data_IF_321338447726
#
_entry.id   IF_321338447726
#
_cell.length_a   1.000
_cell.length_b   1.000
_cell.length_c   1.000
_cell.angle_alpha   90.00
_cell.angle_beta   90.00
_cell.angle_gamma   90.00
#
_symmetry.space_group_name_H-M   'P 1'
#
loop_
_entity.id
_entity.type
_entity.pdbx_description
1 polymer ?
#
# COMPACT_ATOMS: atom_id res chain seq x y z
N UNK A 1 6.29 14.57 -7.27
CA UNK A 1 5.61 13.10 -7.86
C UNK A 1 6.09 12.39 -6.46
N UNK A 2 7.04 12.64 -5.80
CA UNK A 2 7.29 11.87 -4.44
C UNK A 2 6.58 12.52 -3.01
N UNK A 3 6.54 13.94 -3.19
CA UNK A 3 5.84 15.10 -2.13
C UNK A 3 4.05 15.03 -2.12
N UNK A 4 3.86 14.28 -3.66
CA UNK A 4 2.64 14.21 -3.94
C UNK A 4 1.88 12.84 -3.39
N UNK A 5 2.75 11.94 -3.01
CA UNK A 5 2.62 10.83 -2.35
C UNK A 5 1.91 10.77 -0.94
N UNK A 6 3.00 11.55 -0.27
CA UNK A 6 3.41 11.73 1.43
C UNK A 6 2.13 12.82 1.62
N UNK A 7 1.44 13.64 0.95
CA UNK A 7 0.78 14.56 0.79
C UNK A 7 -1.02 13.36 0.63
N UNK A 8 -0.63 12.70 -0.13
CA UNK A 8 -1.80 11.60 0.19
C UNK A 8 -2.41 10.93 1.05
N UNK A 9 -1.14 10.50 1.49
CA UNK A 9 -0.96 9.57 2.49
C UNK A 9 -1.49 10.47 3.48
N UNK A 10 -1.07 11.75 3.95
CA UNK A 10 -1.53 12.33 5.40
C UNK A 10 -2.98 12.76 5.27
N UNK A 11 -3.70 13.14 3.84
CA UNK A 11 -4.78 13.72 3.86
C UNK A 11 -5.88 12.31 4.46
N UNK A 12 -5.07 11.14 3.33
CA UNK A 12 -6.26 9.88 3.60
C UNK A 12 -5.87 9.31 4.99
N UNK A 13 -5.05 9.44 6.08
CA UNK A 13 -4.78 8.80 7.30
C UNK A 13 -6.17 10.22 8.02
N UNK A 14 -5.74 10.95 8.10
CA UNK A 14 -6.59 12.84 8.50
C UNK A 14 -8.28 11.90 8.15
N UNK A 15 -8.68 11.33 7.11
CA UNK A 15 -9.92 11.49 6.59
C UNK A 15 -10.28 10.20 7.68
N UNK A 16 -9.31 8.68 7.11
CA UNK A 16 -9.39 7.55 8.10
C UNK A 16 -10.02 8.15 9.53
N UNK A 17 -9.26 9.23 10.25
CA UNK A 17 -10.44 9.09 11.62
C UNK A 17 -11.12 10.05 11.98
N UNK A 18 -11.83 10.42 10.94
CA UNK A 18 -12.92 11.67 10.84
C UNK A 18 -14.52 10.19 10.64
N UNK A 19 -14.41 9.97 11.71
CA UNK A 19 -15.76 9.08 12.10
C UNK A 19 -17.33 9.48 11.62
N UNK A 20 -17.46 10.55 11.33
CA UNK A 20 -18.52 11.73 10.72
C UNK A 20 -18.46 11.11 9.13
N UNK A 21 -17.58 11.07 8.78
CA UNK A 21 -17.51 10.86 6.83
C UNK A 21 -17.32 9.35 6.65
N UNK A 22 -17.04 8.28 7.49
CA UNK A 22 -16.49 6.80 7.24
C UNK A 22 -17.86 6.32 7.30
N UNK A 23 -17.73 5.01 6.04
CA UNK A 23 -18.16 3.95 6.81
C UNK A 23 -17.69 2.81 6.41
N UNK A 24 -17.80 1.63 6.84
CA UNK A 24 -16.58 0.63 7.14
C UNK A 24 -16.06 0.46 5.26
N UNK A 25 -16.75 0.17 4.24
CA UNK A 25 -16.31 0.16 3.42
C UNK A 25 -15.07 1.37 2.85
N UNK A 26 -15.20 2.46 2.75
CA UNK A 26 -15.06 3.72 2.38
C UNK A 26 -13.63 3.45 4.00
N UNK A 27 -13.97 2.91 4.74
CA UNK A 27 -12.45 2.68 5.85
C UNK A 27 -11.51 2.00 5.11
N UNK A 28 -12.07 0.76 4.46
CA UNK A 28 -10.94 -0.76 3.95
C UNK A 28 -10.71 0.27 2.74
N UNK A 29 -11.03 1.18 2.09
CA UNK A 29 -10.88 1.56 0.38
C UNK A 29 -9.34 2.42 0.76
N UNK A 30 -9.97 3.47 2.05
CA UNK A 30 -8.76 4.54 2.42
C UNK A 30 -7.38 3.73 2.99
N UNK A 31 -7.75 2.65 3.64
CA UNK A 31 -6.58 1.86 4.12
C UNK A 31 -5.51 1.09 2.79
N UNK A 32 -6.31 0.88 1.98
CA UNK A 32 -5.83 0.21 0.64
C UNK A 32 -4.79 1.42 -0.52
N UNK A 33 -5.65 2.53 -0.93
CA UNK A 33 -5.17 3.72 -0.88
C UNK A 33 -4.00 4.23 -0.53
N UNK A 34 -3.57 4.01 1.01
CA UNK A 34 -2.65 4.78 1.91
C UNK A 34 -1.59 3.69 1.79
N UNK A 35 -2.00 2.39 1.49
CA UNK A 35 -0.76 1.13 0.86
C UNK A 35 -0.55 1.19 -0.27
N UNK A 36 -1.28 1.99 -1.25
CA UNK A 36 -0.83 2.13 -2.69
C UNK A 36 -0.14 3.29 -2.54
N UNK A 37 -0.18 4.35 -1.90
CA UNK A 37 0.57 5.64 -2.06
C UNK A 37 2.27 5.21 -1.50
N UNK A 38 2.05 4.33 -0.04
CA UNK A 38 3.61 3.90 0.60
C UNK A 38 4.33 2.77 -0.47
N UNK A 39 3.73 2.39 -1.01
CA UNK A 39 3.94 1.13 -2.25
C UNK A 39 4.92 2.59 -3.35
N UNK A 40 4.42 3.38 -3.68
CA UNK A 40 4.64 4.34 -5.10
C UNK A 40 6.12 5.37 -4.01
N UNK A 41 6.33 5.32 -2.75
CA UNK A 41 7.36 6.03 -2.26
C UNK A 41 8.23 4.77 -1.78
N UNK A 42 8.26 3.71 -2.34
CA UNK A 42 9.40 2.16 -2.54
C UNK A 42 8.88 1.80 -1.13
N UNK A 43 7.76 2.44 0.23
CA UNK A 43 8.07 1.59 1.45
C UNK A 43 6.98 0.57 1.59
N UNK A 44 7.66 -0.34 1.19
CA UNK A 44 7.49 -1.74 0.57
C UNK A 44 6.53 -2.22 1.85
N UNK A 45 7.54 -2.19 3.31
CA UNK A 45 6.81 -2.77 4.60
C UNK A 45 5.89 -2.32 5.03
N UNK A 46 5.43 -0.55 5.18
CA UNK A 46 4.15 0.01 5.11
C UNK A 46 2.94 0.08 4.50
N UNK A 47 3.52 -0.68 3.01
CA UNK A 47 2.55 -1.12 1.96
C UNK A 47 2.00 -2.24 2.00
N UNK A 48 2.79 -3.29 2.57
CA UNK A 48 2.59 -4.65 3.19
C UNK A 48 1.26 -4.41 4.19
N UNK A 49 1.78 -3.47 5.09
CA UNK A 49 1.10 -3.57 6.28
C UNK A 49 -0.30 -2.98 5.98
N UNK A 50 -0.02 -2.06 4.91
CA UNK A 50 -2.01 -1.54 4.76
C UNK A 50 -2.71 -2.44 3.98
N UNK A 51 -2.25 -3.12 3.32
CA UNK A 51 -3.15 -4.26 2.52
C UNK A 51 -3.18 -5.53 3.59
N UNK A 52 -2.42 -5.80 4.46
CA UNK A 52 -2.76 -6.84 5.38
C UNK A 52 -3.69 -6.71 6.15
N UNK A 53 -4.07 -4.88 6.36
CA UNK A 53 -5.20 -4.78 7.56
C UNK A 53 -6.28 -4.79 6.14
N UNK A 54 -6.22 -4.30 5.32
CA UNK A 54 -6.97 -4.43 4.67
C UNK A 54 -7.89 -5.63 4.59
N UNK A 55 -7.21 -6.69 3.95
CA UNK A 55 -7.30 -8.06 3.90
C UNK A 55 -8.30 -8.84 5.37
N UNK A 56 -7.65 -8.62 6.48
CA UNK A 56 -8.07 -8.68 7.63
C UNK A 56 -9.34 -7.99 8.25
N UNK A 57 -9.62 -7.05 7.60
CA UNK A 57 -11.58 -6.36 7.24
C UNK A 57 -12.07 -6.94 6.27
N UNK A 58 -12.23 -8.33 6.13
CA UNK A 58 -13.00 -8.35 4.79
C UNK A 58 -12.78 -9.99 4.75
N UNK A 59 -14.13 -10.41 4.82
CA UNK A 59 -14.30 -11.63 4.34
C UNK A 59 -13.89 -12.59 3.00
N UNK A 60 -13.50 -13.46 3.51
CA UNK A 60 -13.24 -14.43 2.28
C UNK A 60 -13.41 -14.54 0.83
N UNK A 61 -14.51 -14.24 0.56
CA UNK A 61 -15.24 -13.88 -0.47
C UNK A 61 -15.71 -12.36 -1.28
N UNK A 62 -15.09 -11.50 -0.40
CA UNK A 62 -14.75 -10.18 -0.63
C UNK A 62 -14.60 -9.55 -1.70
N UNK A 63 -14.65 -9.15 -3.00
CA UNK A 63 -14.94 -8.72 -4.31
C UNK A 63 -13.33 -7.80 -3.96
N UNK A 64 -12.69 -7.59 -3.16
CA UNK A 64 -12.02 -6.21 -3.11
C UNK A 64 -10.89 -7.03 -2.80
N UNK A 65 -10.55 -8.39 -1.89
CA UNK A 65 -9.07 -9.34 -1.87
C UNK A 65 -8.41 -9.40 -2.64
N UNK A 66 -8.98 -9.63 -4.29
CA UNK A 66 -8.28 -10.07 -5.51
C UNK A 66 -7.37 -8.60 -5.46
N UNK A 67 -7.68 -7.53 -5.98
CA UNK A 67 -7.51 -5.79 -5.93
C UNK A 67 -6.39 -5.97 -5.07
N UNK A 68 -6.38 -6.12 -3.78
CA UNK A 68 -5.43 -6.43 -2.56
C UNK A 68 -4.26 -7.43 -3.09
N UNK A 69 -4.31 -8.59 -3.32
CA UNK A 69 -3.44 -9.23 -3.53
C UNK A 69 -2.29 -9.02 -4.94
N UNK A 70 -3.41 -8.35 -5.60
CA UNK A 70 -2.78 -7.58 -7.02
C UNK A 70 -1.35 -6.70 -6.54
N UNK A 71 -1.94 -5.78 -5.72
CA UNK A 71 -1.02 -4.87 -5.33
C UNK A 71 0.13 -5.65 -4.26
N UNK A 72 -0.01 -6.98 -3.33
CA UNK A 72 0.89 -7.30 -2.81
C UNK A 72 2.12 -8.03 -3.61
N UNK A 73 1.38 -8.51 -4.96
CA UNK A 73 2.14 -8.92 -6.00
C UNK A 73 3.29 -8.13 -6.44
N UNK A 74 2.78 -6.65 -6.64
CA UNK A 74 3.34 -6.12 -7.09
C UNK A 74 4.58 -4.56 -6.18
N UNK A 75 4.07 -5.52 -4.89
CA UNK A 75 5.00 -4.65 -3.90
C UNK A 75 6.29 -5.88 -4.03
N UNK A 76 5.60 -7.27 -3.60
CA UNK A 76 7.21 -8.07 -4.16
C UNK A 76 7.93 -7.68 -5.45
N UNK A 77 7.10 -7.60 -6.32
CA UNK A 77 8.05 -7.96 -7.60
C UNK A 77 8.90 -6.80 -8.19
N UNK A 78 8.22 -5.29 -7.52
CA UNK A 78 9.02 -4.31 -7.69
C UNK A 78 10.25 -4.45 -6.35
N UNK A 79 10.33 -4.77 -5.35
CA UNK A 79 10.89 -4.86 -4.21
C UNK A 79 12.59 -5.87 -4.67
N UNK A 80 12.18 -6.70 -5.42
CA UNK A 80 12.90 -7.77 -5.67
C UNK A 80 14.13 -7.38 -7.14
N UNK A 81 13.08 -6.62 -7.58
CA UNK A 81 13.84 -6.05 -8.64
C UNK A 81 15.13 -5.25 -8.41
N UNK A 82 14.55 -4.11 -7.34
CA UNK A 82 15.46 -3.18 -6.67
C UNK A 82 16.83 -3.59 -5.91
N UNK A 83 16.29 -4.73 -5.37
CA UNK A 83 17.57 -5.52 -4.14
C UNK A 83 18.48 -6.42 -5.82
N UNK A 84 17.75 -6.82 -6.74
CA UNK A 84 18.68 -7.18 -7.68
C UNK A 84 19.17 -6.15 -8.48
N UNK A 85 19.05 -5.31 -8.44
CA UNK A 85 19.73 -3.61 -9.61
C UNK A 85 20.67 -3.21 -8.30
N UNK A 86 20.45 -3.23 -6.77
CA UNK A 86 21.55 -3.03 -5.92
C UNK A 86 22.78 -3.95 -5.81
N UNK A 87 22.22 -5.29 -5.83
CA UNK A 87 23.29 -6.23 -5.99
C UNK A 87 24.72 -6.12 -6.92
N UNK A 88 23.84 -5.58 -8.39
CA UNK A 88 24.43 -5.73 -9.74
C UNK A 88 25.67 -4.35 -9.93
N UNK A 89 25.07 -3.55 -8.78
CA UNK A 89 25.84 -1.85 -8.65
C UNK A 89 27.04 -2.20 -7.79
N UNK A 90 26.42 -3.29 -6.51
CA UNK A 90 27.64 -3.21 -5.87
C UNK A 90 29.02 -4.08 -5.86
N UNK A 91 28.41 -5.12 -6.83
CA UNK A 91 29.22 -6.29 -7.49
C UNK A 91 30.04 -5.99 -8.60
N UNK A 92 29.79 -4.54 -9.01
CA UNK A 92 30.98 -3.55 -10.40
C UNK A 92 31.81 -3.13 -9.75
N UNK A 93 31.90 -2.93 -8.07
CA UNK A 93 32.55 -1.93 -7.41
C UNK A 93 33.37 -2.70 -6.91
#
# INVERSE_FOLDING_TARGET
ILGDYEKVIEYYTELLHNEEFIDDQLRIVLIILIGYNYFHLFEFDNALFHYDIALSSLDDNHILRGEIYIHIGDVWRTRDNVETALSYYKNKH
#
